data_IF_199438141485
#
_entry.id   IF_199438141485
#
_cell.length_a   1.000
_cell.length_b   1.000
_cell.length_c   1.000
_cell.angle_alpha   90.00
_cell.angle_beta   90.00
_cell.angle_gamma   90.00
#
_symmetry.space_group_name_H-M   'P 1'
#
loop_
_entity.id
_entity.type
_entity.pdbx_description
1 polymer ?
#
# COMPACT_ATOMS: atom_id res chain seq x y z
N UNK A 1 1.32 -1.20 11.60
CA UNK A 1 2.10 -1.02 10.75
C UNK A 1 1.11 -0.38 9.75
N UNK A 2 1.00 0.78 9.34
CA UNK A 2 0.03 1.72 8.84
C UNK A 2 0.46 1.24 7.02
N UNK A 3 -0.53 1.91 5.90
CA UNK A 3 0.34 1.90 4.49
C UNK A 3 1.04 3.33 4.51
N UNK A 4 0.98 4.26 5.31
CA UNK A 4 2.04 5.45 5.55
C UNK A 4 3.17 5.27 6.34
N UNK A 5 3.66 4.60 7.42
CA UNK A 5 4.52 3.33 7.94
C UNK A 5 5.34 3.48 6.70
N UNK A 6 4.67 2.26 6.21
CA UNK A 6 5.80 1.29 4.90
C UNK A 6 6.20 2.01 3.95
N UNK A 7 5.15 3.09 3.28
CA UNK A 7 5.91 4.26 2.71
C UNK A 7 7.06 4.82 2.81
N UNK A 8 6.76 5.12 4.10
CA UNK A 8 7.95 6.44 4.64
C UNK A 8 9.24 5.56 5.07
N UNK A 9 8.69 4.15 5.06
CA UNK A 9 10.30 3.18 5.80
C UNK A 9 11.37 3.11 3.89
N UNK A 10 10.30 2.86 3.10
CA UNK A 10 10.69 2.77 1.66
C UNK A 10 11.42 3.70 1.56
N UNK A 11 11.05 4.99 1.68
CA UNK A 11 11.15 6.15 1.16
C UNK A 11 12.50 6.32 1.53
N UNK A 12 12.13 6.26 3.15
CA UNK A 12 14.00 6.72 4.12
C UNK A 12 14.82 5.50 3.47
N UNK A 13 14.42 4.15 2.98
CA UNK A 13 15.43 3.66 2.89
C UNK A 13 16.32 3.87 0.79
N UNK A 14 15.18 4.00 0.41
CA UNK A 14 15.68 4.47 -0.95
C UNK A 14 16.75 5.83 -0.39
N UNK A 15 16.40 6.74 0.25
CA UNK A 15 16.87 7.95 -0.16
C UNK A 15 18.43 7.52 0.89
N UNK A 16 18.56 6.67 1.71
CA UNK A 16 19.69 6.03 2.42
C UNK A 16 20.45 5.20 1.28
N UNK A 17 20.14 4.78 -0.13
CA UNK A 17 20.73 4.40 -0.53
C UNK A 17 21.30 5.22 -1.84
N UNK A 18 20.44 6.22 -1.90
CA UNK A 18 20.64 7.41 -2.74
C UNK A 18 22.54 8.28 -2.39
N UNK A 19 21.89 7.86 -1.12
CA UNK A 19 23.54 9.22 -0.51
C UNK A 19 24.66 8.04 -0.87
N UNK A 20 24.36 6.96 -0.30
CA UNK A 20 25.03 5.93 -0.65
C UNK A 20 25.75 5.47 -2.45
N UNK A 21 25.13 5.63 -3.12
CA UNK A 21 25.20 5.35 -4.40
C UNK A 21 26.68 6.24 -4.98
N UNK A 22 27.52 7.28 -4.48
CA UNK A 22 28.74 7.38 -4.91
C UNK A 22 29.51 6.83 -4.43
N UNK A 23 29.22 6.18 -3.14
CA UNK A 23 30.21 5.23 -2.82
C UNK A 23 30.09 4.14 -3.31
N UNK A 24 29.13 3.18 -3.98
CA UNK A 24 29.10 1.89 -4.73
C UNK A 24 30.14 1.52 -5.81
N UNK A 25 30.46 0.76 -6.20
CA UNK A 25 31.45 0.15 -6.94
C UNK A 25 30.69 -0.02 -8.45
N UNK A 26 29.60 -0.05 -8.77
CA UNK A 26 28.62 0.04 -9.59
C UNK A 26 28.44 1.12 -10.14
N UNK A 27 28.59 2.52 -9.48
CA UNK A 27 28.34 3.71 -10.13
C UNK A 27 26.97 4.23 -10.67
N UNK A 28 27.28 5.16 -11.19
CA UNK A 28 25.52 5.80 -12.00
C UNK A 28 25.07 5.42 -12.86
N UNK A 29 25.32 4.32 -13.18
CA UNK A 29 24.77 3.34 -14.28
C UNK A 29 23.27 2.35 -12.67
N UNK A 30 24.42 2.18 -11.90
CA UNK A 30 22.76 1.61 -10.82
C UNK A 30 22.24 2.63 -10.65
N UNK A 31 22.29 3.96 -10.45
CA UNK A 31 21.36 5.04 -10.33
C UNK A 31 20.57 5.33 -11.13
N UNK A 32 20.67 4.76 -12.49
CA UNK A 32 19.40 5.26 -13.81
C UNK A 32 18.91 3.33 -13.24
N UNK A 33 19.10 2.25 -13.09
CA UNK A 33 18.07 1.52 -12.92
C UNK A 33 17.60 1.93 -11.77
N UNK A 34 17.95 1.92 -10.41
CA UNK A 34 17.34 2.23 -9.53
C UNK A 34 16.27 3.19 -9.43
N UNK A 35 16.36 4.53 -10.09
CA UNK A 35 15.30 5.48 -10.15
C UNK A 35 14.17 4.88 -11.36
N UNK A 36 14.16 3.94 -12.17
CA UNK A 36 13.72 3.14 -13.06
C UNK A 36 12.74 2.18 -11.95
N UNK A 37 12.92 1.76 -11.44
CA UNK A 37 12.83 -0.05 -10.55
C UNK A 37 11.87 1.51 -9.25
N UNK A 38 11.72 2.22 -8.80
CA UNK A 38 12.02 3.15 -7.46
C UNK A 38 10.10 3.00 -7.84
N UNK A 39 9.91 3.68 -8.76
CA UNK A 39 8.40 4.06 -9.52
C UNK A 39 7.23 2.46 -9.17
N UNK A 40 7.97 1.80 -10.08
CA UNK A 40 7.45 0.43 -10.01
C UNK A 40 7.45 -0.35 -8.92
N UNK A 41 7.99 -0.45 -7.78
CA UNK A 41 8.03 -0.98 -6.33
C UNK A 41 6.71 0.12 -5.65
N UNK A 42 6.85 0.90 -5.80
CA UNK A 42 5.65 2.15 -5.55
C UNK A 42 4.20 1.47 -5.90
N UNK A 43 4.50 1.38 -7.33
CA UNK A 43 2.98 0.81 -7.84
C UNK A 43 2.39 -0.17 -7.72
N UNK A 44 3.88 -1.29 -7.31
CA UNK A 44 3.47 -2.73 -7.29
C UNK A 44 2.32 -2.70 -5.52
N UNK A 45 2.67 -2.03 -4.78
CA UNK A 45 2.53 -1.58 -3.27
C UNK A 45 1.21 -0.68 -2.93
N UNK A 46 1.00 0.46 -3.93
CA UNK A 46 -0.40 1.00 -4.00
C UNK A 46 -1.34 -0.10 -4.91
N UNK A 47 -1.15 -0.77 -5.31
CA UNK A 47 -2.10 -1.83 -5.58
C UNK A 47 -2.39 -3.22 -4.88
N UNK A 48 -1.59 -3.50 -4.30
CA UNK A 48 -1.57 -4.62 -2.75
C UNK A 48 -2.49 -3.40 -1.89
N UNK A 49 -2.09 -2.31 -1.42
CA UNK A 49 -3.01 -1.55 -0.89
C UNK A 49 -4.75 -1.24 -1.19
N UNK A 50 -4.82 -1.24 -2.46
CA UNK A 50 -6.15 -0.97 -3.27
C UNK A 50 -7.02 -2.45 -2.91
N UNK A 51 -6.19 -3.03 -3.09
CA UNK A 51 -6.81 -4.86 -3.34
C UNK A 51 -7.38 -5.22 -1.58
N UNK A 52 -6.51 -5.14 -0.31
CA UNK A 52 -6.83 -4.91 0.77
C UNK A 52 -8.07 -3.59 1.08
N UNK A 53 -7.61 -2.94 0.82
CA UNK A 53 -9.28 -1.55 0.89
C UNK A 53 -10.24 -2.61 0.34
N UNK A 54 -10.08 -2.82 -0.90
CA UNK A 54 -12.24 -3.72 -1.21
C UNK A 54 -12.00 -4.51 -0.77
N UNK A 55 -11.01 -5.53 -0.62
CA UNK A 55 -11.74 -6.33 0.78
C UNK A 55 -12.54 -6.19 2.15
N UNK A 56 -11.81 -4.68 2.70
CA UNK A 56 -12.31 -4.36 3.69
C UNK A 56 -13.66 -3.82 3.62
N UNK A 57 -13.78 -3.11 2.51
CA UNK A 57 -14.82 -2.83 1.71
C UNK A 57 -16.41 -3.47 1.48
N UNK A 58 -16.04 -5.21 0.89
CA UNK A 58 -16.57 -5.77 0.93
C UNK A 58 -17.68 -6.49 1.88
N UNK A 59 -16.52 -6.86 3.27
CA UNK A 59 -17.12 -7.42 4.32
C UNK A 59 -17.77 -6.33 4.86
N UNK A 60 -17.10 -5.37 5.14
CA UNK A 60 -18.42 -3.62 5.13
C UNK A 60 -19.87 -3.58 4.54
N UNK A 61 -19.37 -4.06 3.50
CA UNK A 61 -20.65 -4.20 3.17
C UNK A 61 -21.93 -5.16 3.45
N UNK A 62 -21.53 -6.19 3.66
CA UNK A 62 -22.00 -7.46 3.70
C UNK A 62 -22.17 -7.06 5.65
N UNK A 63 -21.31 -6.88 6.29
CA UNK A 63 -21.93 -6.30 7.84
C UNK A 63 -23.43 -5.12 7.33
N UNK A 64 -22.70 -4.75 6.95
CA UNK A 64 -24.45 -3.51 6.48
C UNK A 64 -25.56 -4.17 6.25
N UNK A 65 -25.30 -4.98 5.11
CA UNK A 65 -26.60 -6.19 5.10
C UNK A 65 -26.80 -6.66 5.83
N UNK A 66 -26.39 -7.39 6.86
CA UNK A 66 -26.89 -7.88 7.86
C UNK A 66 -27.75 -7.55 9.01
N UNK A 67 -26.79 -6.31 9.32
CA UNK A 67 -27.49 -4.95 10.68
C UNK A 67 -28.79 -4.87 9.52
N UNK A 68 -29.31 -4.33 8.29
CA UNK A 68 -30.18 -3.83 7.54
C UNK A 68 -31.56 -4.95 8.00
N UNK A 69 -31.10 -6.42 7.53
CA UNK A 69 -32.20 -7.31 7.54
C UNK A 69 -32.35 -7.79 9.19
N UNK A 70 -31.76 -7.60 9.98
CA UNK A 70 -31.79 -7.64 11.26
C UNK A 70 -33.06 -6.50 11.67
N UNK A 71 -32.99 -5.05 11.70
CA UNK A 71 -33.67 -4.11 11.56
C UNK A 71 -35.24 -4.13 10.88
N UNK A 72 -34.74 -4.55 9.84
CA UNK A 72 -36.47 -4.97 9.08
C UNK A 72 -37.17 -6.42 9.76
N UNK A 73 -36.50 -7.02 10.71
CA UNK A 73 -37.23 -8.68 11.76
C UNK A 73 -37.45 -7.54 12.90
N UNK A 74 -36.93 -6.96 13.55
CA UNK A 74 -37.66 -6.25 14.84
C UNK A 74 -38.73 -4.59 14.30
N UNK A 75 -38.87 -4.35 13.28
CA UNK A 75 -39.76 -3.45 12.94
C UNK A 75 -41.09 -4.24 12.55
N UNK A 76 -40.89 -5.17 12.39
CA UNK A 76 -42.31 -6.31 11.99
C UNK A 76 -43.21 -7.37 13.05
N UNK A 77 -42.45 -7.08 14.34
CA UNK A 77 -43.55 -7.92 15.27
C UNK A 77 -43.95 -6.46 16.20
#
# INVERSE_FOLDING_TARGET
MGAADVLATLGAVFFIILILTPFLPTGMSFLGTLLLAFPLVIMVLLLVKVYEIEDRLAELKKALEELKNLEAREDGE
#
